data_IF_712215446668
#
_entry.id   IF_712215446668
#
_cell.length_a   1.000
_cell.length_b   1.000
_cell.length_c   1.000
_cell.angle_alpha   90.00
_cell.angle_beta   90.00
_cell.angle_gamma   90.00
#
_symmetry.space_group_name_H-M   'P 1'
#
loop_
_entity.id
_entity.type
_entity.pdbx_description
1 polymer ?
#
# COMPACT_ATOMS: atom_id res chain seq x y z
N UNK A 1 26.09 -7.69 -22.71
CA UNK A 1 24.94 -6.10 -23.44
C UNK A 1 25.22 -6.00 -21.83
N UNK A 2 25.42 -4.65 -21.23
CA UNK A 2 25.27 -4.34 -20.39
C UNK A 2 23.91 -3.84 -20.15
N UNK A 3 23.20 -4.26 -18.47
CA UNK A 3 21.40 -3.94 -18.28
C UNK A 3 21.71 -2.62 -17.70
N UNK A 4 20.64 -1.91 -18.87
CA UNK A 4 19.77 -0.38 -18.37
C UNK A 4 18.76 -0.97 -17.06
N UNK A 5 19.29 0.58 -16.54
CA UNK A 5 18.31 0.72 -15.32
C UNK A 5 17.31 2.07 -15.01
N UNK A 6 16.31 2.57 -15.68
CA UNK A 6 15.53 3.58 -14.86
C UNK A 6 14.78 3.79 -14.10
N UNK A 7 14.44 4.60 -12.81
CA UNK A 7 13.53 4.76 -11.84
C UNK A 7 13.40 5.91 -11.52
N UNK A 8 11.94 6.02 -11.17
CA UNK A 8 10.94 7.18 -11.38
C UNK A 8 9.83 7.01 -10.18
N UNK A 9 9.40 7.78 -9.36
CA UNK A 9 8.39 7.66 -9.06
C UNK A 9 6.77 7.80 -10.34
N UNK A 10 6.17 7.40 -9.61
CA UNK A 10 4.98 7.20 -10.76
C UNK A 10 3.54 7.16 -10.35
N UNK A 11 2.49 7.44 -10.36
CA UNK A 11 1.14 7.17 -9.89
C UNK A 11 0.55 6.12 -10.72
N UNK A 12 -0.79 5.49 -9.80
CA UNK A 12 -1.33 4.36 -9.62
C UNK A 12 -1.81 4.01 -11.25
N UNK A 13 -2.55 5.52 -11.84
CA UNK A 13 -2.92 4.85 -13.39
C UNK A 13 -1.48 4.33 -14.71
N UNK A 14 -0.29 4.56 -14.07
CA UNK A 14 1.10 4.56 -14.68
C UNK A 14 1.14 3.18 -14.23
N UNK A 15 1.00 2.97 -12.84
CA UNK A 15 1.04 1.49 -12.77
C UNK A 15 0.45 0.30 -12.11
N UNK A 16 -0.28 0.30 -13.65
CA UNK A 16 -1.56 -0.12 -13.65
C UNK A 16 -1.01 -1.94 -13.38
N UNK A 17 -1.86 -2.61 -13.68
CA UNK A 17 -1.90 -4.79 -14.03
C UNK A 17 -1.10 -4.32 -14.90
N UNK A 18 -1.47 -3.32 -16.31
CA UNK A 18 -0.86 -3.68 -17.64
C UNK A 18 0.27 -3.14 -17.66
N UNK A 19 0.89 -2.49 -17.05
CA UNK A 19 2.21 -1.67 -16.93
C UNK A 19 3.46 -2.75 -16.43
N UNK A 20 2.47 -3.00 -15.43
CA UNK A 20 4.09 -3.88 -14.54
C UNK A 20 4.53 -5.24 -15.64
N UNK A 21 5.28 -6.09 -15.17
CA UNK A 21 5.39 -7.19 -15.73
C UNK A 21 6.94 -7.05 -16.66
N UNK A 22 7.24 -8.54 -17.95
CA UNK A 22 7.97 -8.22 -18.37
C UNK A 22 7.49 -8.43 -19.70
N UNK A 23 8.15 -8.01 -20.92
CA UNK A 23 7.79 -7.69 -21.97
C UNK A 23 9.08 -7.83 -23.15
N UNK A 24 8.94 -8.77 -24.21
CA UNK A 24 10.50 -8.96 -24.47
C UNK A 24 10.34 -8.21 -26.08
N UNK A 25 11.50 -7.48 -26.50
CA UNK A 25 11.59 -6.64 -27.54
C UNK A 25 12.95 -6.90 -28.34
N UNK A 26 12.56 -7.27 -29.55
CA UNK A 26 13.20 -8.17 -30.36
C UNK A 26 14.47 -9.12 -29.63
N UNK A 27 15.31 -8.70 -28.95
CA UNK A 27 16.57 -9.25 -28.92
C UNK A 27 16.91 -9.11 -27.25
N UNK A 28 16.14 -7.86 -26.27
CA UNK A 28 16.30 -7.30 -24.91
C UNK A 28 14.55 -7.73 -24.41
N UNK A 29 14.58 -7.69 -23.41
CA UNK A 29 13.50 -8.11 -22.21
C UNK A 29 13.22 -7.16 -21.46
N UNK A 30 12.20 -6.04 -21.52
CA UNK A 30 12.22 -5.19 -20.70
C UNK A 30 10.92 -5.66 -19.42
N UNK A 31 11.75 -5.14 -18.15
CA UNK A 31 10.93 -5.11 -16.97
C UNK A 31 10.43 -4.61 -16.12
N UNK A 32 9.45 -4.56 -15.92
CA UNK A 32 8.88 -2.96 -15.44
C UNK A 32 7.67 -3.70 -13.97
N UNK A 33 8.24 -2.77 -12.67
CA UNK A 33 8.21 -3.17 -11.41
C UNK A 33 7.54 -1.61 -10.73
N UNK A 34 6.66 -2.03 -9.92
CA UNK A 34 5.79 -0.55 -9.31
C UNK A 34 5.77 -1.13 -7.83
N UNK A 35 5.90 -0.15 -6.55
CA UNK A 35 5.66 -0.34 -5.85
C UNK A 35 5.37 1.10 -4.52
N UNK A 36 4.44 1.06 -3.75
CA UNK A 36 3.73 1.84 -3.03
C UNK A 36 4.65 2.48 -1.44
N UNK A 37 5.73 1.93 -1.49
CA UNK A 37 6.43 2.80 0.01
C UNK A 37 7.53 3.55 -0.48
N UNK A 38 7.99 4.13 0.28
CA UNK A 38 9.17 4.67 -0.05
C UNK A 38 10.01 3.96 0.31
N UNK A 39 11.51 4.70 -0.82
CA UNK A 39 12.39 3.39 -1.03
C UNK A 39 11.70 1.84 -1.30
N UNK A 40 11.27 2.05 -1.83
CA UNK A 40 10.87 0.40 -2.02
C UNK A 40 11.60 -0.07 -3.21
N UNK A 41 11.86 0.44 -4.04
CA UNK A 41 12.35 -0.29 -5.42
C UNK A 41 13.61 0.06 -5.42
N UNK A 42 14.05 -0.81 -4.24
CA UNK A 42 15.97 -1.01 -4.09
C UNK A 42 16.64 -1.73 -5.15
N UNK A 43 15.66 -3.16 -4.91
CA UNK A 43 15.92 -4.37 -6.11
C UNK A 43 15.54 -3.76 -7.56
N UNK A 44 16.14 -4.26 -8.76
CA UNK A 44 15.81 -4.29 -10.60
C UNK A 44 15.11 -5.43 -10.62
N UNK A 45 13.39 -5.51 -11.48
CA UNK A 45 13.03 -6.84 -11.85
C UNK A 45 14.03 -7.23 -12.43
N UNK A 46 13.96 -8.93 -12.54
CA UNK A 46 15.02 -9.29 -13.37
C UNK A 46 13.78 -10.29 -14.20
N UNK A 47 12.92 -10.95 -13.90
CA UNK A 47 12.23 -11.85 -14.68
C UNK A 47 10.49 -11.17 -14.25
N UNK A 48 9.48 -12.14 -14.83
CA UNK A 48 7.80 -11.70 -14.45
C UNK A 48 7.67 -12.02 -13.09
N UNK A 49 8.39 -12.61 -12.20
CA UNK A 49 7.83 -13.02 -11.03
C UNK A 49 8.51 -11.66 -9.74
N UNK A 50 9.24 -10.83 -10.03
CA UNK A 50 9.31 -9.61 -9.57
C UNK A 50 9.20 -8.71 -10.50
N UNK A 51 8.92 -8.25 -11.73
CA UNK A 51 8.20 -7.22 -12.04
C UNK A 51 6.60 -7.47 -11.97
N UNK A 52 6.50 -6.76 -10.73
CA UNK A 52 4.61 -7.22 -10.04
C UNK A 52 4.55 -5.58 -9.54
N UNK A 53 3.70 -5.00 -8.75
CA UNK A 53 2.89 -4.37 -8.36
C UNK A 53 3.45 -4.57 -6.77
N UNK A 54 4.39 -4.61 -5.85
CA UNK A 54 4.48 -4.61 -4.66
C UNK A 54 4.06 -3.70 -3.87
N UNK A 55 2.46 -4.22 -3.33
CA UNK A 55 1.74 -3.77 -2.49
C UNK A 55 1.87 -4.24 -0.65
N UNK A 56 3.11 -3.74 -0.18
CA UNK A 56 2.80 -3.52 1.09
C UNK A 56 1.75 -3.27 1.85
N UNK A 57 0.33 -3.49 1.93
CA UNK A 57 -0.51 -3.59 3.15
C UNK A 57 0.72 -3.81 4.34
N UNK A 58 0.61 -2.92 5.26
CA UNK A 58 1.11 -2.90 6.88
C UNK A 58 -0.09 -3.74 7.07
N UNK A 59 0.51 -5.33 7.36
CA UNK A 59 -0.78 -6.30 8.11
C UNK A 59 -1.46 -5.65 9.43
N UNK A 60 -2.62 -5.02 9.30
CA UNK A 60 -3.32 -5.38 10.13
C UNK A 60 -3.30 -6.19 10.96
N UNK A 61 -2.78 -6.28 12.16
CA UNK A 61 -2.52 -7.59 12.82
C UNK A 61 -3.95 -7.51 13.35
N UNK A 62 -4.16 -8.94 13.07
CA UNK A 62 -5.75 -9.40 13.34
C UNK A 62 -5.75 -9.09 15.03
N UNK A 63 -6.30 -8.11 15.17
CA UNK A 63 -7.07 -7.81 16.60
C UNK A 63 -7.83 -8.93 17.05
N UNK A 64 -7.25 -9.60 17.93
CA UNK A 64 -7.62 -10.93 18.75
C UNK A 64 -9.25 -10.09 19.09
N UNK A 65 -10.47 -10.87 18.32
CA UNK A 65 -11.76 -10.67 18.81
C UNK A 65 -11.67 -10.99 20.28
N UNK A 66 -11.96 -10.01 21.03
CA UNK A 66 -12.07 -10.56 22.44
C UNK A 66 -13.49 -10.84 22.21
N UNK A 67 -13.98 -11.85 22.81
CA UNK A 67 -15.46 -12.58 23.12
C UNK A 67 -16.00 -11.97 23.75
N UNK A 68 -17.32 -11.38 23.38
CA UNK A 68 -18.03 -10.76 24.89
C UNK A 68 -18.57 -11.71 25.34
N UNK A 69 -18.29 -12.38 26.35
CA UNK A 69 -19.17 -12.87 27.22
C UNK A 69 -20.01 -12.21 27.81
N UNK A 70 -21.77 -12.45 27.26
CA UNK A 70 -23.08 -11.48 28.00
C UNK A 70 -23.62 -12.38 29.45
N UNK A 71 -23.35 -11.56 30.55
CA UNK A 71 -24.49 -11.69 31.36
C UNK A 71 -23.44 -11.09 32.43
N UNK A 72 -24.44 -9.87 33.20
CA UNK A 72 -24.45 -9.02 34.31
C UNK A 72 -25.47 -8.30 34.53
N UNK A 73 -26.55 -8.20 34.80
CA UNK A 73 -27.63 -6.99 34.91
C UNK A 73 -27.41 -5.68 35.57
N UNK A 74 -28.09 -4.53 35.24
CA UNK A 74 -27.93 -3.45 36.31
C UNK A 74 -27.07 -2.81 36.41
N UNK A 75 -27.06 -1.07 35.82
CA UNK A 75 -26.98 -0.09 36.70
C UNK A 75 -27.26 1.38 35.45
N UNK A 76 -28.22 2.22 36.14
CA UNK A 76 -28.45 3.09 35.32
C UNK A 76 -27.47 4.32 35.53
N UNK A 77 -28.04 5.07 34.32
CA UNK A 77 -27.64 6.89 34.69
C UNK A 77 -26.57 7.64 34.12
N UNK A 78 -27.20 8.62 33.25
CA UNK A 78 -26.25 9.89 32.99
C UNK A 78 -25.44 9.71 31.51
N UNK A 79 -26.02 9.96 30.32
CA UNK A 79 -26.48 12.07 29.80
C UNK A 79 -25.42 12.69 30.43
N UNK A 80 -24.49 12.84 29.37
CA UNK A 80 -23.76 14.41 29.23
C UNK A 80 -22.71 13.71 27.77
N UNK A 81 -22.47 14.48 27.01
CA UNK A 81 -22.34 15.52 26.20
C UNK A 81 -21.41 15.67 25.41
N UNK A 82 -21.57 16.40 24.52
CA UNK A 82 -20.99 17.41 23.31
C UNK A 82 -20.22 16.39 22.36
N UNK A 83 -21.14 16.39 21.06
CA UNK A 83 -20.55 17.64 20.19
C UNK A 83 -19.03 16.99 19.44
N UNK A 84 -18.99 16.99 18.22
CA UNK A 84 -18.56 17.45 17.15
C UNK A 84 -17.51 18.51 17.18
N UNK A 85 -16.19 17.51 17.20
CA UNK A 85 -14.87 18.11 16.22
C UNK A 85 -14.21 17.53 15.41
N UNK A 86 -14.88 17.39 14.84
CA UNK A 86 -13.92 16.28 13.15
C UNK A 86 -13.26 17.34 12.74
N UNK A 87 -12.05 17.12 13.11
CA UNK A 87 -10.68 17.78 12.74
C UNK A 87 -10.38 17.41 11.51
N UNK A 88 -10.44 18.19 10.35
CA UNK A 88 -9.81 17.53 8.83
C UNK A 88 -8.46 17.51 9.02
N UNK A 89 -7.90 16.04 9.75
CA UNK A 89 -6.33 15.86 9.37
C UNK A 89 -6.17 15.09 8.02
N UNK A 90 -6.15 16.31 7.29
CA UNK A 90 -5.44 15.67 5.78
C UNK A 90 -4.81 16.98 4.93
N UNK A 91 -3.29 16.99 4.77
CA UNK A 91 -2.98 17.77 4.06
C UNK A 91 -1.11 17.10 3.83
N UNK A 92 -0.98 16.13 4.58
CA UNK A 92 0.15 15.37 4.15
C UNK A 92 0.76 14.33 3.61
N UNK A 93 -0.56 14.08 2.41
CA UNK A 93 -0.53 13.10 1.14
C UNK A 93 0.75 14.14 0.19
N UNK A 94 2.17 14.29 1.03
CA UNK A 94 2.97 14.79 -0.21
C UNK A 94 3.53 13.60 -0.24
N UNK A 95 3.69 13.13 -1.54
CA UNK A 95 4.93 11.96 -2.59
C UNK A 95 5.97 11.40 -1.34
N UNK A 96 5.65 10.94 -0.84
CA UNK A 96 7.23 9.90 -0.08
C UNK A 96 7.50 9.13 -1.00
N UNK A 97 8.04 9.10 -2.42
CA UNK A 97 8.31 8.01 -3.12
C UNK A 97 10.18 7.93 -1.77
#
# INVERSE_FOLDING_TARGET
>A
MPKQVSKSCASNEECGPASVGCIPMDTQQICISCCDLSYCNIESPTNATNAIYSRQRRAKSKSKRKRPGRNGVDAATRLYGSSLLWLPASLFYAYHC
#
